data_IF_508060790086
#
_entry.id   IF_508060790086
#
_cell.length_a   1.000
_cell.length_b   1.000
_cell.length_c   1.000
_cell.angle_alpha   90.00
_cell.angle_beta   90.00
_cell.angle_gamma   90.00
#
_symmetry.space_group_name_H-M   'P 1'
#
loop_
_entity.id
_entity.type
_entity.pdbx_description
1 polymer ?
#
# COMPACT_ATOMS: atom_id res chain seq x y z
N UNK A 1 -8.63 15.73 -4.03
CA UNK A 1 -8.86 14.98 -2.57
C UNK A 1 -7.63 13.75 -3.09
N UNK A 2 -6.64 13.56 -1.93
CA UNK A 2 -5.39 13.02 -1.86
C UNK A 2 -5.82 11.23 -1.01
N UNK A 3 -5.52 10.46 -1.89
CA UNK A 3 -5.97 9.10 -0.85
C UNK A 3 -4.34 7.95 -1.24
N UNK A 4 -4.14 7.81 0.25
CA UNK A 4 -3.23 6.85 0.08
C UNK A 4 -3.73 5.47 0.82
N UNK A 5 -3.45 4.42 -0.12
CA UNK A 5 -3.44 3.16 0.74
C UNK A 5 -2.02 2.54 1.21
N UNK A 6 -2.58 1.77 2.26
CA UNK A 6 -1.31 0.97 3.34
C UNK A 6 -1.29 -0.23 3.21
N UNK A 7 -0.93 -1.06 3.15
CA UNK A 7 -1.36 -2.59 3.03
C UNK A 7 0.07 -3.74 3.40
N UNK A 8 0.05 -4.12 3.60
CA UNK A 8 0.79 -5.57 4.19
C UNK A 8 1.31 -6.35 2.82
N UNK A 9 0.79 -6.36 1.82
CA UNK A 9 1.29 -6.90 0.64
C UNK A 9 0.92 -6.37 -1.08
N UNK A 10 1.02 -6.02 -2.28
CA UNK A 10 0.36 -5.63 -3.16
C UNK A 10 0.39 -6.54 -4.13
N UNK A 11 0.62 -7.80 -4.02
CA UNK A 11 0.49 -9.02 -4.56
C UNK A 11 -0.78 -9.98 -4.06
N UNK A 12 -0.87 -10.82 -5.29
CA UNK A 12 -1.76 -11.95 -4.67
C UNK A 12 -1.19 -12.94 -3.49
N UNK A 13 -0.37 -12.19 -2.79
CA UNK A 13 -0.03 -12.98 -1.10
C UNK A 13 -0.41 -12.32 -0.19
N UNK A 14 -1.28 -11.02 -0.66
CA UNK A 14 -1.87 -10.48 0.36
C UNK A 14 -3.21 -11.05 1.26
N UNK A 15 -3.20 -12.52 1.26
CA UNK A 15 -4.00 -13.14 2.68
C UNK A 15 -5.60 -12.32 1.68
N UNK A 16 -5.80 -12.55 0.44
CA UNK A 16 -6.98 -12.50 -0.02
C UNK A 16 -7.88 -10.77 -0.06
N UNK A 17 -7.02 -9.78 0.09
CA UNK A 17 -7.07 -8.37 0.70
C UNK A 17 -7.15 -7.76 -1.25
N UNK A 18 -6.18 -8.23 -1.61
CA UNK A 18 -5.93 -7.78 -3.10
C UNK A 18 -6.52 -6.84 -3.64
N UNK A 19 -7.72 -8.07 -4.20
CA UNK A 19 -8.78 -7.59 -5.40
C UNK A 19 -9.51 -6.79 -5.17
N UNK A 20 -9.64 -6.49 -3.66
CA UNK A 20 -10.74 -5.54 -3.46
C UNK A 20 -10.00 -4.22 -3.06
N UNK A 21 -9.07 -4.11 -2.39
CA UNK A 21 -8.24 -2.67 -2.18
C UNK A 21 -7.66 -2.18 -3.71
N UNK A 22 -7.52 -3.13 -4.50
CA UNK A 22 -6.74 -3.12 -6.01
C UNK A 22 -7.76 -2.04 -6.47
N UNK A 23 -9.16 -2.82 -7.02
CA UNK A 23 -10.22 -2.55 -7.85
C UNK A 23 -10.91 -1.45 -7.23
N UNK A 24 -10.80 -0.94 -5.74
CA UNK A 24 -11.16 0.55 -5.38
C UNK A 24 -10.42 1.73 -5.43
N UNK A 25 -9.01 1.20 -5.16
CA UNK A 25 -7.66 2.04 -5.73
C UNK A 25 -7.84 2.67 -6.83
N UNK A 26 -8.45 2.03 -8.22
CA UNK A 26 -8.56 1.84 -9.60
C UNK A 26 -9.59 2.23 -9.77
N UNK A 27 -10.65 2.52 -9.48
CA UNK A 27 -11.90 3.04 -9.17
C UNK A 27 -11.79 4.75 -8.61
N UNK A 28 -11.19 4.76 -7.59
CA UNK A 28 -11.18 6.29 -7.06
C UNK A 28 -9.99 6.82 -7.94
N UNK A 29 -9.32 6.14 -8.45
CA UNK A 29 -8.40 6.94 -9.30
C UNK A 29 -8.98 7.51 -11.02
N UNK A 30 -9.91 6.23 -11.54
CA UNK A 30 -10.44 7.17 -12.70
C UNK A 30 -11.67 7.14 -12.26
N UNK A 31 -12.06 7.80 -11.35
CA UNK A 31 -13.26 8.76 -10.97
C UNK A 31 -12.38 10.26 -10.60
N UNK A 32 -11.14 10.32 -10.67
CA UNK A 32 -10.16 11.43 -10.79
C UNK A 32 -9.49 11.11 -9.43
N UNK A 33 -9.41 11.25 -8.26
CA UNK A 33 -8.94 10.98 -6.88
C UNK A 33 -7.28 10.92 -7.14
N UNK A 34 -6.58 11.92 -6.62
CA UNK A 34 -5.20 11.35 -6.60
C UNK A 34 -5.06 10.09 -5.93
N UNK A 35 -5.08 9.04 -6.37
CA UNK A 35 -4.37 7.83 -5.20
C UNK A 35 -3.13 7.40 -5.39
N UNK A 36 -2.70 6.68 -4.41
CA UNK A 36 -1.42 5.93 -4.56
C UNK A 36 -1.67 4.90 -2.85
N UNK A 37 -0.79 3.37 -3.55
CA UNK A 37 -0.77 2.44 -2.77
C UNK A 37 1.00 2.47 -2.09
N UNK A 38 0.96 2.18 -0.64
CA UNK A 38 2.39 1.54 -0.27
C UNK A 38 2.05 0.19 0.49
N UNK A 39 3.02 -0.77 0.05
CA UNK A 39 3.15 -1.97 1.00
C UNK A 39 4.62 -2.78 1.00
N UNK A 40 4.55 -3.49 1.42
CA UNK A 40 5.81 -4.32 1.56
C UNK A 40 5.83 -5.17 0.33
N UNK A 41 7.05 -5.50 0.15
CA UNK A 41 7.66 -6.03 -1.35
C UNK A 41 7.66 -7.98 -0.81
N UNK A 42 7.70 -8.39 -1.26
CA UNK A 42 7.37 -10.22 -1.12
C UNK A 42 7.96 -10.81 -2.82
N UNK A 43 7.81 -11.99 -3.01
CA UNK A 43 7.97 -12.39 -4.19
C UNK A 43 7.47 -12.58 -4.83
N UNK A 44 6.50 -11.98 -4.96
CA UNK A 44 5.58 -12.19 -6.41
C UNK A 44 4.53 -10.64 -7.26
N UNK A 45 5.65 -9.15 -5.91
CA UNK A 45 4.96 -7.80 -6.37
C UNK A 45 6.18 -7.48 -7.10
N UNK A 46 6.42 -7.89 -8.41
CA UNK A 46 7.05 -7.62 -9.22
C UNK A 46 6.06 -8.29 -10.46
N UNK A 47 6.24 -9.51 -10.70
CA UNK A 47 5.34 -10.05 -11.09
C UNK A 47 3.87 -9.24 -11.09
N UNK A 48 3.29 -9.04 -10.45
CA UNK A 48 1.77 -8.16 -9.99
C UNK A 48 1.54 -7.12 -10.20
N UNK A 49 2.50 -5.88 -10.07
CA UNK A 49 2.60 -4.78 -10.10
C UNK A 49 1.51 -4.15 -11.17
N UNK A 50 1.67 -5.44 -12.63
CA UNK A 50 0.92 -4.66 -13.53
C UNK A 50 -0.70 -4.74 -13.45
N UNK A 51 -0.65 -5.41 -12.50
CA UNK A 51 -2.53 -5.74 -12.06
C UNK A 51 -2.94 -4.55 -11.37
N UNK A 52 -2.12 -3.73 -11.04
CA UNK A 52 -2.37 -2.12 -10.74
C UNK A 52 -2.85 -1.23 -11.57
N UNK A 53 -2.66 -0.94 -13.00
CA UNK A 53 -3.38 -0.46 -14.16
C UNK A 53 -3.06 0.98 -13.72
N UNK A 54 -1.40 1.75 -13.78
CA UNK A 54 -0.98 2.44 -13.64
C UNK A 54 -1.53 3.45 -12.29
N UNK A 55 -2.17 2.64 -11.23
CA UNK A 55 -1.88 3.15 -9.62
C UNK A 55 -0.45 3.35 -9.49
N UNK A 56 -0.30 4.24 -9.05
CA UNK A 56 1.27 4.29 -8.59
C UNK A 56 1.43 3.66 -7.16
N UNK A 57 2.34 2.48 -7.44
CA UNK A 57 2.26 1.56 -6.19
C UNK A 57 4.04 1.57 -5.68
N UNK A 58 4.08 2.04 -4.09
CA UNK A 58 5.78 2.17 -3.49
C UNK A 58 5.79 0.79 -3.00
N UNK A 59 7.21 0.36 -3.28
CA UNK A 59 7.32 -1.19 -2.38
C UNK A 59 8.65 -0.46 -1.71
N UNK A 60 8.51 -1.69 -0.17
CA UNK A 60 9.68 -1.43 0.98
C UNK A 60 9.91 -3.31 0.93
N UNK A 61 10.86 -3.23 1.21
CA UNK A 61 11.88 -4.22 2.08
C UNK A 61 11.25 -4.61 3.65
N UNK A 62 10.69 -5.44 3.64
CA UNK A 62 11.22 -5.45 5.81
C UNK A 62 11.85 -5.89 6.25
N UNK A 63 12.36 -5.10 7.32
CA UNK A 63 13.83 -4.72 8.16
C UNK A 63 13.18 -5.16 9.36
N UNK A 64 13.66 -6.25 9.80
CA UNK A 64 13.44 -7.19 10.98
C UNK A 64 11.99 -8.27 10.92
N UNK A 65 11.43 -8.34 11.94
CA UNK A 65 10.35 -9.45 11.78
C UNK A 65 9.62 -9.43 10.58
N UNK A 66 9.21 -10.13 10.36
CA UNK A 66 8.33 -10.43 8.82
C UNK A 66 6.85 -10.25 9.46
N UNK A 67 6.56 -10.59 10.63
CA UNK A 67 5.07 -10.80 11.31
C UNK A 67 4.73 -9.05 11.61
N UNK A 68 5.75 -8.16 12.34
CA UNK A 68 5.50 -6.87 12.05
C UNK A 68 5.68 -6.39 10.86
N UNK A 69 6.16 -6.21 9.89
CA UNK A 69 6.46 -6.03 8.38
C UNK A 69 7.07 -4.64 8.59
N UNK A 70 7.77 -4.23 9.42
CA UNK A 70 8.34 -2.69 9.39
C UNK A 70 9.06 -2.40 8.01
N UNK A 71 8.82 -1.24 7.33
CA UNK A 71 9.55 -0.87 6.25
C UNK A 71 9.72 1.03 6.14
N UNK A 72 11.00 1.57 6.15
CA UNK A 72 10.80 2.83 6.02
C UNK A 72 10.10 3.40 4.50
N UNK A 73 9.80 2.26 3.87
CA UNK A 73 9.10 3.22 2.75
C UNK A 73 7.94 3.86 3.22
N UNK A 74 7.10 3.11 3.94
CA UNK A 74 5.77 3.90 4.40
C UNK A 74 5.92 5.52 4.92
N UNK A 75 6.92 5.32 5.99
CA UNK A 75 7.37 6.57 6.33
C UNK A 75 7.80 7.70 5.29
N UNK A 76 8.45 7.30 4.25
CA UNK A 76 9.08 8.05 2.80
C UNK A 76 8.16 8.47 2.84
N UNK A 77 6.86 7.72 2.07
CA UNK A 77 6.11 7.35 1.22
C UNK A 77 5.27 8.87 1.57
N UNK A 78 4.50 8.27 3.01
CA UNK A 78 3.70 9.49 3.70
C UNK A 78 4.14 10.73 3.03
N UNK A 79 5.29 11.16 3.74
CA UNK A 79 6.01 13.12 3.78
C UNK A 79 6.00 13.30 2.55
N UNK A 80 6.86 12.16 1.06
CA UNK A 80 6.26 12.68 0.06
C UNK A 80 5.22 13.12 -0.29
N UNK A 81 3.99 12.04 -0.38
CA UNK A 81 3.10 12.31 -1.05
C UNK A 81 1.38 13.16 -0.27
N UNK A 82 1.61 13.31 1.22
CA UNK A 82 0.70 14.22 1.95
C UNK A 82 -0.62 14.12 1.33
N UNK A 83 -0.92 12.51 2.30
CA UNK A 83 -2.24 12.56 2.06
C UNK A 83 -3.19 13.16 2.82
N UNK A 84 -4.90 13.43 1.88
CA UNK A 84 -5.51 13.74 3.21
C UNK A 84 -6.50 12.83 4.06
N UNK A 85 -6.36 11.49 3.50
CA UNK A 85 -7.02 10.16 3.83
C UNK A 85 -5.63 8.91 3.82
N UNK A 86 -5.95 8.00 4.74
CA UNK A 86 -4.88 6.88 4.45
C UNK A 86 -6.31 5.82 4.84
N UNK A 87 -5.87 5.22 3.64
CA UNK A 87 -6.95 3.51 3.74
C UNK A 87 -5.88 2.42 3.93
N UNK A 88 -6.30 2.02 5.54
CA UNK A 88 -5.27 0.86 6.12
C UNK A 88 -5.89 -0.45 6.11
N UNK A 89 -5.15 -1.50 5.22
CA UNK A 89 -5.23 -2.89 5.43
C UNK A 89 -4.37 -3.87 5.72
N UNK A 90 -4.91 -3.86 7.22
CA UNK A 90 -4.10 -4.92 8.13
C UNK A 90 -4.03 -4.00 9.20
N UNK A 91 -4.14 -4.49 10.44
CA UNK A 91 -4.25 -3.75 11.48
C UNK A 91 -3.38 -3.89 12.44
N UNK A 92 -2.73 -5.06 12.54
CA UNK A 92 -1.59 -5.55 13.68
C UNK A 92 -0.47 -5.88 13.07
N UNK A 93 -0.29 -5.06 12.12
CA UNK A 93 1.19 -4.94 11.64
C UNK A 93 1.89 -3.50 11.25
N UNK A 94 2.81 -3.35 11.26
CA UNK A 94 3.51 -1.79 10.98
C UNK A 94 3.00 -0.74 10.30
N UNK A 95 2.60 -1.21 9.09
CA UNK A 95 1.59 0.17 8.44
C UNK A 95 0.25 0.53 9.14
N UNK A 96 -0.02 -0.05 10.45
CA UNK A 96 -0.91 0.31 11.03
C UNK A 96 -0.66 1.63 12.33
N UNK A 97 0.67 1.54 12.60
CA UNK A 97 1.46 2.21 13.54
C UNK A 97 2.15 3.41 12.25
N UNK A 98 2.47 3.35 10.92
CA UNK A 98 2.90 4.35 10.46
C UNK A 98 1.61 5.34 9.76
N UNK A 99 0.43 5.03 10.16
CA UNK A 99 -0.91 5.15 9.82
C UNK A 99 -1.16 6.53 10.52
N UNK A 100 -0.27 6.24 11.70
CA UNK A 100 -0.64 7.83 13.36
C UNK A 100 0.85 8.53 13.27
N UNK A 101 1.48 8.57 12.14
CA UNK A 101 2.75 9.40 11.94
C UNK A 101 2.69 10.28 10.78
#
# INVERSE_FOLDING_TARGET
>A
MKVGFLTASVSRRAGGVLDGLRRLAQELAAGGTEVWVAGLRDADTESDLALWHGVPVFTGRVIGPAAFGYSPVFARVLVEKKPELLHLNGLWMYPSVACYR
#
